data_IF_921309790959
#
_entry.id   IF_921309790959
#
_cell.length_a   1.000
_cell.length_b   1.000
_cell.length_c   1.000
_cell.angle_alpha   90.00
_cell.angle_beta   90.00
_cell.angle_gamma   90.00
#
_symmetry.space_group_name_H-M   'P 1'
#
loop_
_entity.id
_entity.type
_entity.pdbx_description
1 polymer ?
#
# COMPACT_ATOMS: atom_id res chain seq x y z
N UNK A 1 -20.19 8.84 13.72
CA UNK A 1 -20.04 7.41 13.49
C UNK A 1 -18.78 7.45 14.62
N UNK A 2 -18.83 6.49 15.57
CA UNK A 2 -17.99 6.35 16.06
C UNK A 2 -16.18 5.36 15.04
N UNK A 3 -15.23 6.04 15.19
CA UNK A 3 -14.38 5.32 14.36
C UNK A 3 -14.19 3.64 14.78
N UNK A 4 -14.11 2.82 13.83
CA UNK A 4 -13.27 1.43 14.10
C UNK A 4 -12.28 1.33 14.72
N UNK A 5 -12.05 0.33 15.88
CA UNK A 5 -10.60 0.41 16.49
C UNK A 5 -9.90 -0.90 16.00
N UNK A 6 -8.59 -1.11 16.21
CA UNK A 6 -7.94 -2.25 16.07
C UNK A 6 -7.94 -3.21 17.09
N UNK A 7 -7.63 -4.60 17.02
CA UNK A 7 -7.79 -5.22 17.97
C UNK A 7 -6.71 -5.14 18.83
N UNK A 8 -5.51 -4.26 18.27
CA UNK A 8 -4.75 -3.60 19.43
C UNK A 8 -4.85 -2.28 19.87
N UNK A 9 -6.07 -1.81 19.72
CA UNK A 9 -6.23 -0.38 20.21
C UNK A 9 -6.10 -0.03 21.92
N UNK A 10 -6.14 -0.84 22.82
CA UNK A 10 -5.92 -0.82 24.22
C UNK A 10 -4.60 -1.05 24.15
N UNK A 11 -3.74 -1.84 23.29
CA UNK A 11 -2.09 -2.08 23.74
C UNK A 11 -1.29 -0.80 23.33
N UNK A 12 -1.85 0.07 22.27
CA UNK A 12 -1.60 1.56 21.89
C UNK A 12 -1.31 2.60 22.25
N UNK A 13 -2.82 2.54 22.88
CA UNK A 13 -3.60 3.45 24.23
C UNK A 13 -2.21 3.32 25.73
N UNK A 14 -1.85 1.77 26.03
CA UNK A 14 -1.71 1.40 27.24
C UNK A 14 0.09 2.03 26.86
N UNK A 15 0.83 1.66 25.58
CA UNK A 15 2.35 2.39 25.76
C UNK A 15 2.27 3.59 25.12
N UNK A 16 1.68 5.13 25.14
CA UNK A 16 1.45 5.73 24.66
C UNK A 16 1.63 6.33 23.46
N UNK A 17 0.92 5.61 22.39
CA UNK A 17 0.49 5.95 20.89
C UNK A 17 0.33 7.22 20.70
N UNK A 18 0.42 7.99 20.15
CA UNK A 18 -0.80 9.29 19.81
C UNK A 18 -1.67 8.74 18.46
N UNK A 19 -2.67 8.36 19.13
CA UNK A 19 -4.07 8.05 18.21
C UNK A 19 -4.69 8.93 17.34
N UNK A 20 -4.72 9.00 15.96
CA UNK A 20 -5.98 9.70 15.05
C UNK A 20 -6.76 8.86 14.40
N UNK A 21 -7.69 9.30 14.01
CA UNK A 21 -8.67 9.04 12.69
C UNK A 21 -7.86 8.96 11.47
N UNK A 22 -8.22 7.55 10.80
CA UNK A 22 -7.23 7.36 9.32
C UNK A 22 -8.40 5.96 9.07
N UNK A 23 -9.10 6.82 7.43
CA UNK A 23 -10.17 5.61 6.83
C UNK A 23 -10.79 5.07 7.62
N UNK A 24 -11.33 5.91 8.77
CA UNK A 24 -12.58 5.46 9.57
C UNK A 24 -12.35 4.29 10.47
N UNK A 25 -10.74 4.39 10.73
CA UNK A 25 -10.64 3.46 11.90
C UNK A 25 -9.56 4.50 12.88
N UNK A 26 -9.76 4.89 14.66
CA UNK A 26 -8.48 5.04 15.01
C UNK A 26 -7.14 4.18 15.02
N UNK A 27 -6.01 5.09 14.92
CA UNK A 27 -4.98 4.17 13.98
C UNK A 27 -3.58 4.89 14.81
N UNK A 28 -2.75 4.75 15.56
CA UNK A 28 -1.33 5.16 15.92
C UNK A 28 -0.74 5.95 14.90
N UNK A 29 -0.50 7.16 14.98
CA UNK A 29 0.33 7.95 14.47
C UNK A 29 2.01 8.05 14.03
N UNK A 30 1.98 7.69 15.92
CA UNK A 30 3.65 7.40 16.25
C UNK A 30 3.54 7.11 17.94
N UNK A 31 4.69 6.99 17.99
CA UNK A 31 4.71 6.48 19.59
C UNK A 31 5.57 7.64 20.17
N UNK A 32 6.36 7.26 21.44
CA UNK A 32 6.69 8.39 22.13
C UNK A 32 8.43 8.52 21.36
N UNK A 33 8.87 8.07 21.29
CA UNK A 33 10.16 8.47 20.02
C UNK A 33 9.90 9.15 18.86
N UNK A 34 8.78 9.20 18.58
CA UNK A 34 8.06 10.03 17.43
C UNK A 34 8.37 9.55 16.08
N UNK A 35 7.49 10.38 14.96
CA UNK A 35 7.67 9.55 13.64
C UNK A 35 9.24 9.98 12.79
N UNK A 36 9.74 10.21 13.25
CA UNK A 36 11.36 10.21 12.51
C UNK A 36 12.26 9.35 13.40
N UNK A 37 12.14 9.20 14.51
CA UNK A 37 13.40 7.89 15.11
C UNK A 37 12.16 6.86 14.76
N UNK A 38 10.89 6.67 14.89
CA UNK A 38 10.63 5.34 13.81
C UNK A 38 10.99 5.21 12.68
N UNK A 39 11.01 6.01 11.64
CA UNK A 39 11.44 5.94 10.30
C UNK A 39 12.85 5.30 9.99
N UNK A 40 13.81 6.58 11.04
CA UNK A 40 14.90 5.20 11.31
C UNK A 40 15.67 4.46 11.59
N UNK A 41 14.65 3.77 12.63
CA UNK A 41 14.39 2.26 13.26
C UNK A 41 13.98 1.66 12.39
N UNK A 42 13.25 1.83 11.44
CA UNK A 42 12.57 1.30 9.99
C UNK A 42 14.06 0.90 9.10
N UNK A 43 14.81 1.66 8.27
CA UNK A 43 15.96 2.16 7.93
C UNK A 43 17.26 1.05 8.24
N UNK A 44 17.36 1.60 9.94
CA UNK A 44 18.79 0.83 10.63
C UNK A 44 18.26 -0.18 11.49
N UNK A 45 17.40 -0.61 11.33
CA UNK A 45 16.57 -1.92 12.20
C UNK A 45 15.49 -2.90 11.56
N UNK A 46 14.73 -2.84 12.63
CA UNK A 46 13.27 -3.31 12.36
C UNK A 46 11.96 -2.81 13.03
N UNK A 47 10.92 -2.32 12.52
CA UNK A 47 9.46 -2.14 12.85
C UNK A 47 8.58 -3.11 12.97
N UNK A 48 7.48 -2.57 13.59
CA UNK A 48 6.06 -3.34 13.27
C UNK A 48 5.21 -2.30 13.34
N UNK A 49 4.58 -1.94 12.45
CA UNK A 49 3.26 -1.30 12.29
C UNK A 49 1.93 -2.55 12.30
N UNK A 50 0.92 -1.62 13.25
CA UNK A 50 -0.27 -2.18 12.81
C UNK A 50 -1.36 -1.92 11.91
N UNK A 51 -1.29 -2.90 10.89
CA UNK A 51 -2.21 -2.41 9.62
C UNK A 51 -3.06 -3.21 9.74
N UNK A 52 -4.02 -3.42 10.69
CA UNK A 52 -5.35 -3.71 10.58
C UNK A 52 -6.40 -3.64 10.24
N UNK A 53 -6.19 -1.82 9.70
CA UNK A 53 -7.01 -1.08 9.39
C UNK A 53 -7.39 -1.05 7.71
N UNK A 54 -6.27 -2.08 7.20
CA UNK A 54 -6.41 -2.36 5.77
C UNK A 54 -7.36 -3.92 5.91
N UNK A 55 -8.62 -3.51 4.87
CA UNK A 55 -9.41 -4.63 4.39
C UNK A 55 -8.86 -6.16 4.21
N UNK A 56 -9.81 -7.22 4.48
CA UNK A 56 -9.46 -8.22 3.83
C UNK A 56 -10.88 -9.13 3.36
N UNK A 57 -11.17 -9.04 2.56
CA UNK A 57 -12.16 -9.70 1.82
C UNK A 57 -11.43 -10.61 1.03
N UNK A 58 -11.98 -12.42 1.80
CA UNK A 58 -11.37 -13.36 1.39
C UNK A 58 -12.43 -14.13 0.63
N UNK A 59 -11.81 -14.43 -0.47
CA UNK A 59 -12.93 -15.15 -2.01
C UNK A 59 -12.13 -16.71 -1.86
N UNK A 60 -13.29 -17.73 -1.90
CA UNK A 60 -13.32 -19.20 -1.98
C UNK A 60 -14.12 -19.59 -2.78
N UNK A 61 -13.63 -20.64 -3.51
CA UNK A 61 -14.46 -21.34 -4.11
C UNK A 61 -13.54 -21.86 -5.52
N UNK A 62 -14.41 -22.66 -6.72
CA UNK A 62 -13.70 -22.94 -7.48
C UNK A 62 -13.75 -22.11 -8.57
N UNK A 63 -14.18 -21.46 -8.84
CA UNK A 63 -14.44 -20.36 -9.20
C UNK A 63 -13.88 -18.88 -9.06
N UNK A 64 -13.49 -18.88 -7.77
CA UNK A 64 -12.66 -17.52 -7.36
C UNK A 64 -11.68 -16.66 -8.36
N UNK A 65 -10.70 -17.94 -8.80
CA UNK A 65 -9.09 -17.33 -9.27
C UNK A 65 -10.12 -16.23 -10.80
N UNK A 66 -11.17 -17.61 -11.30
CA UNK A 66 -11.75 -16.26 -12.49
C UNK A 66 -12.25 -15.03 -12.50
N UNK A 67 -13.42 -15.37 -11.45
CA UNK A 67 -13.56 -14.01 -10.62
C UNK A 67 -12.90 -13.10 -10.03
N UNK A 68 -12.07 -12.99 -10.02
CA UNK A 68 -10.63 -12.28 -9.36
C UNK A 68 -9.71 -11.75 -11.02
N UNK A 69 -9.59 -12.72 -11.94
CA UNK A 69 -8.92 -12.31 -13.03
C UNK A 69 -9.69 -11.44 -13.74
N UNK A 70 -11.05 -11.97 -13.74
CA UNK A 70 -12.07 -10.88 -14.06
C UNK A 70 -12.18 -9.30 -13.92
N UNK A 71 -12.17 -9.30 -12.54
CA UNK A 71 -12.21 -8.39 -11.84
C UNK A 71 -10.51 -6.98 -11.86
N UNK A 72 -9.58 -7.53 -11.82
CA UNK A 72 -8.34 -6.81 -11.49
C UNK A 72 -7.60 -6.80 -12.53
N UNK A 73 -6.73 -5.89 -12.79
CA UNK A 73 -6.15 -5.47 -14.07
C UNK A 73 -4.80 -6.52 -14.11
N UNK A 74 -3.92 -6.69 -13.33
CA UNK A 74 -3.07 -7.73 -12.87
C UNK A 74 -3.66 -9.36 -13.57
N UNK A 75 -2.69 -10.11 -14.31
CA UNK A 75 -2.88 -12.01 -14.21
C UNK A 75 -2.11 -12.43 -13.71
N UNK A 76 -3.08 -12.99 -12.93
CA UNK A 76 -3.00 -14.09 -11.69
C UNK A 76 -2.62 -15.20 -12.17
N UNK A 77 -2.27 -15.81 -13.20
CA UNK A 77 -1.22 -16.67 -14.62
C UNK A 77 -0.12 -16.70 -14.21
N UNK A 78 0.57 -15.68 -14.27
CA UNK A 78 1.63 -15.52 -13.69
C UNK A 78 2.06 -15.54 -12.51
N UNK A 79 1.02 -15.89 -11.39
CA UNK A 79 1.63 -16.81 -10.34
C UNK A 79 0.89 -17.82 -9.98
N UNK A 80 1.21 -18.40 -8.61
CA UNK A 80 0.29 -19.85 -7.87
C UNK A 80 0.18 -19.34 -7.03
N UNK A 81 -0.72 -20.76 -6.22
CA UNK A 81 -0.50 -20.72 -4.83
C UNK A 81 0.09 -19.95 -4.14
N UNK A 82 0.76 -20.04 -2.89
CA UNK A 82 1.55 -19.77 -2.38
C UNK A 82 2.25 -18.35 -2.98
N UNK A 83 1.84 -16.98 -3.66
CA UNK A 83 2.01 -16.36 -4.20
C UNK A 83 1.34 -14.65 -3.42
N UNK A 84 1.95 -13.80 -3.82
CA UNK A 84 1.22 -12.63 -3.40
C UNK A 84 1.26 -11.59 -5.00
N UNK A 85 0.19 -10.91 -5.44
CA UNK A 85 0.37 -10.28 -6.27
C UNK A 85 -0.18 -8.67 -6.01
N UNK A 86 0.38 -7.31 -6.60
CA UNK A 86 0.08 -6.05 -6.57
C UNK A 86 -0.96 -6.43 -7.94
N UNK A 87 -2.20 -5.49 -8.20
CA UNK A 87 -3.21 -5.10 -8.74
C UNK A 87 -3.99 -4.06 -8.55
N UNK A 88 -5.02 -4.00 -9.22
CA UNK A 88 -5.60 -2.69 -9.42
C UNK A 88 -7.11 -2.40 -9.66
N UNK A 89 -8.26 -2.16 -8.81
CA UNK A 89 -9.35 -2.93 -9.15
C UNK A 89 -9.73 -1.60 -10.00
N UNK A 90 -10.71 -0.97 -11.00
CA UNK A 90 -10.53 0.26 -11.64
C UNK A 90 -12.34 0.35 -12.02
N UNK A 91 -12.12 1.78 -11.58
CA UNK A 91 -14.02 2.05 -12.42
C UNK A 91 -13.97 1.66 -13.90
N UNK A 92 -15.39 1.09 -13.90
CA UNK A 92 -15.70 0.54 -15.31
C UNK A 92 -15.59 1.77 -16.42
N UNK A 93 -16.16 2.80 -15.92
CA UNK A 93 -16.50 3.62 -17.01
C UNK A 93 -15.10 4.69 -17.71
N UNK A 94 -14.48 5.07 -16.43
CA UNK A 94 -13.42 5.86 -16.94
C UNK A 94 -11.98 5.24 -16.62
N UNK A 95 -11.99 4.58 -16.29
CA UNK A 95 -10.65 3.34 -15.66
C UNK A 95 -10.39 3.95 -14.61
N UNK A 96 -10.46 4.67 -13.67
CA UNK A 96 -9.59 5.51 -12.64
C UNK A 96 -9.35 4.27 -11.75
N UNK A 97 -8.58 4.31 -10.70
CA UNK A 97 -8.46 3.04 -9.69
C UNK A 97 -9.10 3.61 -8.67
N UNK A 98 -9.99 3.13 -8.53
CA UNK A 98 -10.72 2.37 -7.32
C UNK A 98 -10.34 2.39 -6.42
N UNK A 99 -9.03 1.19 -6.34
CA UNK A 99 -8.70 0.63 -5.39
C UNK A 99 -7.07 0.08 -5.73
N UNK A 100 -5.88 -0.27 -5.25
CA UNK A 100 -4.86 -0.67 -5.37
C UNK A 100 -4.48 -1.69 -4.41
N UNK A 101 -4.48 -2.71 -4.93
CA UNK A 101 -5.12 -4.38 -3.80
C UNK A 101 -3.84 -4.94 -3.63
N UNK A 102 -3.19 -5.49 -2.92
CA UNK A 102 -2.48 -6.88 -2.93
C UNK A 102 -3.59 -8.24 -2.64
N UNK A 103 -3.34 -9.24 -3.72
CA UNK A 103 -4.09 -10.20 -3.45
C UNK A 103 -2.71 -11.19 -2.71
N UNK A 104 -2.99 -12.13 -1.86
CA UNK A 104 -2.80 -13.12 -1.07
C UNK A 104 -3.05 -14.53 -2.05
N UNK A 105 -2.59 -14.64 -2.53
CA UNK A 105 -2.81 -16.46 -3.08
C UNK A 105 -2.36 -17.40 -1.93
N UNK A 106 -3.38 -17.48 -1.47
CA UNK A 106 -3.25 -18.57 0.27
C UNK A 106 -2.89 -20.06 -0.08
N UNK A 107 -4.07 -20.59 -1.11
CA UNK A 107 -4.53 -21.55 -1.62
C UNK A 107 -4.86 -22.14 -2.68
N UNK A 108 -4.87 -22.70 -3.08
CA UNK A 108 -5.88 -23.12 -4.44
C UNK A 108 -7.32 -22.74 -4.78
N UNK A 109 -8.13 -22.76 -3.98
CA UNK A 109 -9.29 -21.80 -3.81
C UNK A 109 -9.42 -20.76 -2.88
N UNK A 110 -8.53 -20.02 -2.35
CA UNK A 110 -8.64 -19.44 -1.46
C UNK A 110 -7.63 -18.13 -1.73
N UNK A 111 -8.32 -16.75 -1.75
CA UNK A 111 -7.45 -16.08 -1.66
C UNK A 111 -8.32 -14.82 -0.78
N UNK A 112 -7.05 -14.22 -0.33
CA UNK A 112 -6.97 -12.84 0.82
C UNK A 112 -6.66 -11.58 -0.15
N UNK A 113 -8.08 -11.14 -0.58
CA UNK A 113 -7.93 -9.42 -1.04
C UNK A 113 -7.60 -8.21 -0.20
N UNK A 114 -7.15 -7.36 -0.07
CA UNK A 114 -6.48 -6.70 0.54
C UNK A 114 -6.37 -5.20 0.30
N UNK A 115 -7.68 -5.01 0.40
CA UNK A 115 -8.39 -3.22 -0.03
C UNK A 115 -7.70 -2.26 0.75
N UNK A 116 -7.37 -0.95 0.55
CA UNK A 116 -7.35 0.20 1.45
C UNK A 116 -8.50 0.15 2.27
N UNK A 117 -8.50 0.54 3.70
CA UNK A 117 -9.27 0.88 4.63
C UNK A 117 -11.06 1.40 4.36
N UNK A 118 -10.75 2.09 3.63
CA UNK A 118 -12.37 3.12 3.01
C UNK A 118 -13.09 2.15 2.14
N UNK A 119 -11.87 1.40 0.91
CA UNK A 119 -12.82 0.83 -0.02
C UNK A 119 -12.94 -0.75 0.14
N UNK A 120 -13.11 -1.43 1.36
CA UNK A 120 -13.42 -2.61 1.46
C UNK A 120 -15.20 -3.05 0.84
N UNK A 121 -16.25 -2.38 1.15
CA UNK A 121 -17.42 -1.93 0.36
C UNK A 121 -16.94 -2.10 -0.70
N UNK A 122 -16.43 -1.35 -1.33
CA UNK A 122 -16.57 -0.93 -2.85
C UNK A 122 -16.14 -1.96 -3.70
N UNK A 123 -14.81 -2.71 -3.15
CA UNK A 123 -14.47 -3.96 -4.04
C UNK A 123 -15.03 -5.10 -3.21
N UNK A 124 -15.67 -5.53 -2.45
CA UNK A 124 -16.86 -6.35 -2.25
C UNK A 124 -17.98 -6.41 -3.04
N UNK A 125 -18.49 -4.85 -3.34
CA UNK A 125 -19.33 -4.78 -4.22
C UNK A 125 -18.75 -4.74 -6.03
N UNK A 126 -17.94 -4.83 -5.93
CA UNK A 126 -17.34 -4.96 -7.45
C UNK A 126 -17.26 -6.28 -7.82
N UNK A 127 -17.17 -7.71 -6.70
CA UNK A 127 -16.74 -8.13 -7.07
C UNK A 127 -18.10 -8.95 -7.45
N UNK A 128 -18.85 -8.80 -6.23
CA UNK A 128 -20.97 -9.27 -6.38
C UNK A 128 -20.71 -8.83 -8.09
N UNK A 129 -20.65 -7.48 -8.28
CA UNK A 129 -21.39 -7.28 -9.75
C UNK A 129 -20.57 -8.21 -10.95
N UNK A 130 -19.48 -8.27 -10.31
CA UNK A 130 -18.85 -9.26 -11.63
C UNK A 130 -19.53 -10.96 -11.32
N UNK A 131 -19.64 -11.46 -10.49
CA UNK A 131 -20.51 -12.93 -9.40
C UNK A 131 -21.68 -12.28 -10.81
N UNK A 132 -22.29 -11.74 -10.47
CA UNK A 132 -24.06 -10.81 -11.51
C UNK A 132 -23.61 -11.26 -12.77
N UNK A 133 -22.52 -11.04 -13.34
CA UNK A 133 -22.22 -10.71 -14.99
C UNK A 133 -21.59 -12.33 -15.23
N UNK A 134 -21.33 -13.09 -14.71
CA UNK A 134 -21.04 -14.85 -15.03
C UNK A 134 -22.09 -15.77 -14.59
N UNK A 135 -22.62 -16.73 -15.93
CA UNK A 135 -23.29 -17.76 -15.46
C UNK A 135 -22.65 -18.73 -14.68
N UNK A 136 -23.37 -19.37 -13.36
CA UNK A 136 -23.16 -20.74 -13.19
C UNK A 136 -21.42 -20.66 -12.05
N UNK A 137 -21.49 -19.56 -11.81
CA UNK A 137 -20.05 -19.06 -10.65
C UNK A 137 -20.35 -19.79 -8.91
N UNK A 138 -19.30 -20.45 -8.74
CA UNK A 138 -20.00 -20.88 -7.22
C UNK A 138 -18.22 -20.30 -6.65
N UNK A 139 -18.70 -19.56 -5.85
CA UNK A 139 -17.54 -18.86 -4.88
C UNK A 139 -18.35 -17.85 -3.54
N UNK A 140 -17.70 -18.12 -2.34
CA UNK A 140 -18.02 -17.30 -1.18
C UNK A 140 -17.25 -16.50 -1.13
N UNK A 141 -17.49 -14.80 -0.94
CA UNK A 141 -16.67 -13.73 -0.88
C UNK A 141 -17.15 -12.93 0.59
N UNK A 142 -16.37 -12.60 1.15
CA UNK A 142 -16.88 -12.40 2.89
C UNK A 142 -15.80 -11.14 3.03
N UNK A 143 -16.33 -9.83 3.85
CA UNK A 143 -15.22 -9.41 4.48
C UNK A 143 -14.95 -9.96 5.82
N UNK A 144 -14.02 -10.05 6.14
CA UNK A 144 -13.18 -10.81 7.44
C UNK A 144 -12.44 -9.50 8.16
N UNK A 145 -12.33 -8.67 7.57
CA UNK A 145 -11.05 -7.44 8.40
C UNK A 145 -11.38 -7.76 10.10
N UNK A 146 -12.74 -7.74 10.62
CA UNK A 146 -12.46 -7.58 12.22
C UNK A 146 -12.61 -8.88 12.63
N UNK A 147 -12.64 -10.05 12.07
CA UNK A 147 -11.32 -11.27 12.83
C UNK A 147 -9.70 -11.33 12.97
N UNK A 148 -9.24 -10.69 12.30
CA UNK A 148 -7.78 -10.77 12.12
C UNK A 148 -7.17 -8.86 12.77
N UNK A 149 -6.03 -9.31 12.98
CA UNK A 149 -4.85 -8.31 13.00
C UNK A 149 -4.47 -8.26 11.79
N UNK A 150 -3.06 -7.11 11.05
CA UNK A 150 -2.19 -7.30 10.09
C UNK A 150 -1.18 -6.83 10.76
N UNK A 151 0.29 -7.48 11.15
CA UNK A 151 0.72 -6.56 11.73
C UNK A 151 2.12 -6.63 10.54
N UNK A 152 2.79 -5.68 10.29
CA UNK A 152 3.89 -5.33 9.13
C UNK A 152 5.30 -4.89 9.54
N UNK A 153 5.94 -6.48 9.82
CA UNK A 153 7.28 -6.09 10.48
C UNK A 153 8.26 -5.75 9.09
N UNK A 154 8.98 -4.68 9.12
CA UNK A 154 9.88 -4.07 8.24
C UNK A 154 11.19 -3.76 8.31
N UNK A 155 11.97 -3.80 8.13
CA UNK A 155 13.40 -3.45 7.92
C UNK A 155 15.00 -4.43 7.73
N UNK A 156 15.72 -3.61 7.40
CA UNK A 156 16.98 -4.67 7.52
C UNK A 156 17.45 -5.98 8.43
N UNK A 157 16.96 -5.53 9.48
CA UNK A 157 17.07 -6.52 10.43
C UNK A 157 15.75 -7.34 10.75
N UNK A 158 14.40 -7.54 10.19
CA UNK A 158 13.36 -7.72 10.10
C UNK A 158 13.08 -8.97 10.36
N UNK A 159 14.02 -9.76 9.39
CA UNK A 159 14.41 -11.61 9.47
C UNK A 159 14.98 -11.93 10.74
N UNK A 160 16.24 -11.69 10.70
CA UNK A 160 17.29 -11.73 12.21
C UNK A 160 16.55 -11.71 13.50
N UNK A 161 15.32 -10.69 13.58
CA UNK A 161 14.59 -10.24 15.27
C UNK A 161 13.35 -11.52 15.01
N UNK A 162 12.50 -11.32 13.71
CA UNK A 162 11.84 -12.45 13.63
C UNK A 162 12.18 -13.87 13.82
N UNK A 163 13.35 -14.54 12.90
CA UNK A 163 14.01 -15.96 13.77
C UNK A 163 14.17 -16.10 15.03
N UNK A 164 13.91 -14.91 16.17
CA UNK A 164 13.82 -14.89 17.31
C UNK A 164 12.80 -15.52 17.73
N UNK A 165 11.66 -15.04 17.23
CA UNK A 165 9.79 -15.06 17.66
C UNK A 165 9.70 -16.61 17.15
N UNK A 166 9.80 -16.51 15.95
CA UNK A 166 9.38 -18.10 15.37
C UNK A 166 10.48 -17.77 13.18
N UNK A 167 10.99 -19.27 13.42
CA UNK A 167 11.56 -19.41 12.20
C UNK A 167 10.96 -19.09 10.93
N UNK A 168 9.96 -20.00 10.95
CA UNK A 168 9.06 -20.11 9.82
C UNK A 168 8.30 -18.79 9.36
N UNK A 169 7.81 -18.11 9.88
CA UNK A 169 7.28 -16.09 9.87
C UNK A 169 9.03 -16.12 9.05
N UNK A 170 10.33 -15.86 9.71
CA UNK A 170 10.88 -15.28 9.14
C UNK A 170 11.33 -15.94 7.55
N UNK A 171 11.43 -16.80 7.65
CA UNK A 171 12.16 -17.76 6.07
C UNK A 171 10.62 -17.33 4.96
N UNK A 172 9.42 -16.61 5.41
CA UNK A 172 8.54 -16.00 4.03
C UNK A 172 9.12 -15.12 3.11
N UNK A 173 9.75 -15.79 2.12
CA UNK A 173 10.60 -14.74 1.35
C UNK A 173 9.43 -13.98 -0.13
N UNK A 174 10.16 -12.80 -0.44
CA UNK A 174 9.31 -11.79 -0.91
C UNK A 174 8.24 -12.36 -1.92
N UNK A 175 7.21 -11.86 -1.66
CA UNK A 175 5.91 -12.13 -2.42
C UNK A 175 5.25 -14.21 -2.21
N UNK A 176 6.21 -14.72 -1.32
CA UNK A 176 5.37 -15.50 -0.86
C UNK A 176 4.40 -15.43 0.06
N UNK A 177 3.58 -16.05 0.27
CA UNK A 177 2.47 -16.50 1.12
C UNK A 177 2.20 -17.41 1.63
N UNK A 178 2.08 -17.64 3.01
CA UNK A 178 2.02 -19.37 3.72
C UNK A 178 1.31 -19.31 4.81
N UNK A 179 0.78 -20.73 5.15
CA UNK A 179 -0.29 -20.86 6.21
C UNK A 179 0.85 -21.21 7.27
N UNK A 180 1.02 -20.49 8.03
CA UNK A 180 1.53 -21.00 9.62
C UNK A 180 0.90 -21.45 10.94
N UNK A 181 1.41 -21.92 11.90
CA UNK A 181 0.94 -21.75 12.92
C UNK A 181 1.98 -21.36 13.96
N UNK A 182 1.15 -20.07 14.61
CA UNK A 182 2.12 -19.91 16.30
C UNK A 182 1.43 -19.46 17.41
N UNK A 183 1.80 -20.57 18.42
CA UNK A 183 1.23 -20.71 19.79
C UNK A 183 0.07 -21.32 19.50
N UNK A 184 -0.19 -22.23 18.62
CA UNK A 184 -1.73 -23.12 18.34
C UNK A 184 -3.10 -21.51 17.55
N UNK A 185 -2.55 -20.27 17.20
CA UNK A 185 -2.61 -19.44 16.51
C UNK A 185 -2.81 -19.68 15.03
N UNK A 186 -3.54 -20.03 13.84
CA UNK A 186 -3.25 -20.21 12.69
C UNK A 186 -2.82 -18.50 11.68
N UNK A 187 -1.64 -18.48 11.09
CA UNK A 187 -1.33 -17.31 10.88
C UNK A 187 -1.48 -17.64 8.81
N UNK A 188 -1.53 -16.17 8.49
CA UNK A 188 -1.30 -15.90 7.58
C UNK A 188 -0.14 -15.13 6.75
N UNK A 189 0.85 -15.60 6.56
CA UNK A 189 1.79 -14.79 6.48
C UNK A 189 2.90 -14.04 5.18
N UNK A 190 2.39 -13.01 4.95
CA UNK A 190 2.91 -12.87 3.09
C UNK A 190 4.38 -11.78 3.32
N UNK A 191 5.63 -12.80 2.02
CA UNK A 191 6.47 -11.45 2.17
C UNK A 191 6.38 -9.82 1.43
N UNK A 192 5.49 -9.50 2.28
CA UNK A 192 4.56 -7.92 1.22
C UNK A 192 5.27 -6.58 2.38
N UNK A 193 4.95 -5.87 2.01
CA UNK A 193 5.42 -4.23 2.54
C UNK A 193 5.48 -3.11 1.90
N UNK A 194 5.42 -2.27 2.44
CA UNK A 194 5.05 -0.52 2.29
C UNK A 194 5.90 0.67 2.72
N UNK A 195 6.83 -0.02 2.82
CA UNK A 195 8.09 0.91 3.24
C UNK A 195 9.59 1.14 2.38
N UNK A 196 9.58 0.17 1.64
CA UNK A 196 10.61 -0.39 -0.01
C UNK A 196 11.62 -1.41 1.02
N UNK A 197 11.65 -1.30 2.63
CA UNK A 197 12.48 -2.42 3.00
C UNK A 197 12.51 -3.73 2.85
N UNK A 198 12.97 -4.78 3.09
CA UNK A 198 12.37 -6.01 3.72
C UNK A 198 11.90 -6.32 4.80
N UNK A 199 10.76 -7.65 4.41
CA UNK A 199 10.38 -8.20 5.60
C UNK A 199 9.00 -9.00 5.33
N UNK A 200 7.62 -8.77 6.21
CA UNK A 200 6.68 -9.77 6.10
C UNK A 200 5.42 -8.81 6.69
N UNK A 201 4.31 -9.45 6.14
CA UNK A 201 3.18 -8.85 6.55
C UNK A 201 2.49 -10.18 7.45
N UNK A 202 1.71 -10.45 8.42
CA UNK A 202 1.46 -11.27 9.25
C UNK A 202 0.24 -10.92 9.63
N UNK A 203 -1.03 -11.83 9.18
CA UNK A 203 -2.55 -11.75 9.88
C UNK A 203 -2.51 -12.99 10.72
N UNK A 204 -3.09 -12.50 11.69
CA UNK A 204 -3.33 -13.04 13.08
C UNK A 204 -4.57 -13.13 13.39
N UNK A 205 -5.37 -13.86 14.15
CA UNK A 205 -6.19 -13.80 14.47
C UNK A 205 -6.60 -12.87 15.29
N UNK A 206 -7.54 -11.93 15.65
CA UNK A 206 -7.61 -10.86 16.61
C UNK A 206 -7.34 -10.83 18.08
N UNK A 207 -7.85 -12.26 18.53
CA UNK A 207 -7.57 -12.64 19.98
C UNK A 207 -6.47 -12.63 20.39
N UNK A 208 -5.14 -13.67 19.43
CA UNK A 208 -4.03 -13.45 19.65
C UNK A 208 -3.08 -12.24 18.80
N UNK A 209 -3.44 -11.26 18.72
CA UNK A 209 -2.60 -10.18 17.97
C UNK A 209 -1.88 -9.07 19.32
N UNK A 210 -2.34 -9.13 20.38
CA UNK A 210 -1.90 -8.50 21.67
C UNK A 210 -0.55 -9.69 21.84
N UNK A 211 -0.75 -10.69 21.77
CA UNK A 211 0.41 -11.78 22.29
C UNK A 211 1.27 -11.65 21.28
N UNK A 212 1.03 -11.60 19.88
CA UNK A 212 1.96 -11.89 18.73
C UNK A 212 2.54 -10.45 19.08
N UNK A 213 2.20 -9.28 18.97
CA UNK A 213 2.58 -8.18 19.11
C UNK A 213 3.87 -7.84 20.44
N UNK A 214 3.08 -8.39 21.06
CA UNK A 214 4.57 -8.63 22.63
C UNK A 214 5.58 -9.35 22.43
N UNK A 215 5.46 -10.72 21.59
CA UNK A 215 6.29 -10.95 21.48
C UNK A 215 6.86 -10.70 20.56
N UNK A 216 6.95 -9.77 19.64
CA UNK A 216 7.94 -9.22 18.32
C UNK A 216 8.36 -8.01 19.03
N UNK A 217 7.68 -7.21 20.08
CA UNK A 217 8.50 -6.14 20.28
C UNK A 217 9.46 -6.25 21.46
N UNK A 218 9.01 -7.44 22.48
CA UNK A 218 10.00 -7.65 23.36
C UNK A 218 11.34 -8.48 22.67
N UNK A 219 11.11 -9.41 21.15
CA UNK A 219 12.74 -9.46 20.00
C UNK A 219 13.39 -8.46 19.77
N UNK A 220 12.70 -7.02 20.44
CA UNK A 220 13.82 -6.05 20.18
C UNK A 220 12.84 -4.78 19.07
N UNK A 221 12.18 -5.41 18.04
CA UNK A 221 11.12 -4.93 17.02
C UNK A 221 10.46 -3.58 17.42
N UNK A 222 10.92 -2.21 16.45
CA UNK A 222 10.19 -1.24 17.49
C UNK A 222 9.18 -0.84 16.81
N UNK A 223 7.58 -0.67 17.92
CA UNK A 223 7.06 0.30 17.36
C UNK A 223 7.07 1.49 16.71
N UNK A 224 5.98 1.34 15.31
CA UNK A 224 5.99 2.54 14.64
C UNK A 224 4.63 2.42 14.14
N UNK A 225 4.44 4.00 14.00
CA UNK A 225 2.93 4.54 13.52
C UNK A 225 2.89 4.90 12.00
N UNK A 226 1.66 5.09 11.59
CA UNK A 226 1.75 5.81 10.32
C UNK A 226 2.12 6.90 10.08
N UNK A 227 2.53 7.84 11.12
CA UNK A 227 3.51 8.92 10.17
C UNK A 227 4.94 8.49 9.46
N UNK A 228 5.70 7.55 10.06
CA UNK A 228 6.83 6.65 9.53
C UNK A 228 6.06 5.85 8.54
N UNK A 229 5.19 5.43 8.31
CA UNK A 229 4.77 4.12 7.32
C UNK A 229 4.86 5.57 6.23
N UNK A 230 4.22 6.21 6.17
CA UNK A 230 3.88 7.66 4.72
C UNK A 230 5.21 8.09 5.19
N UNK A 231 6.12 8.32 5.59
CA UNK A 231 7.38 8.77 5.05
C UNK A 231 8.40 7.67 4.40
N UNK A 232 8.23 6.89 5.31
CA UNK A 232 9.21 5.51 4.19
C UNK A 232 8.91 4.98 3.29
N UNK A 233 6.86 5.23 2.75
CA UNK A 233 6.62 4.43 1.55
C UNK A 233 6.82 5.59 0.62
N UNK A 234 7.06 7.12 1.07
CA UNK A 234 7.43 8.20 -0.27
C UNK A 234 8.76 8.20 -0.57
N UNK A 235 9.64 7.62 0.40
CA UNK A 235 10.95 7.54 0.04
C UNK A 235 11.55 6.37 -0.82
N UNK A 236 10.24 5.31 -0.60
CA UNK A 236 10.09 4.45 -1.23
C UNK A 236 9.52 4.35 -3.00
N UNK A 237 9.39 5.36 -3.09
CA UNK A 237 8.56 6.16 -4.35
C UNK A 237 7.15 5.30 -4.15
N UNK A 238 6.40 5.01 -3.56
CA UNK A 238 5.32 3.96 -3.49
C UNK A 238 3.82 4.63 -3.69
N UNK A 239 3.03 4.68 -4.14
CA UNK A 239 2.28 5.46 -4.61
C UNK A 239 1.16 5.29 -2.95
N UNK A 240 0.28 6.10 -2.68
CA UNK A 240 -0.78 6.42 -2.07
C UNK A 240 -2.03 6.68 -2.45
N UNK A 241 -3.23 5.83 -2.11
CA UNK A 241 -4.56 5.93 -2.77
C UNK A 241 -5.32 6.88 -1.66
N UNK A 242 -5.99 7.84 -2.68
CA UNK A 242 -6.62 9.14 -2.16
C UNK A 242 -5.31 10.31 -2.84
N UNK A 243 -4.05 9.86 -3.39
CA UNK A 243 -2.75 10.63 -3.47
C UNK A 243 -2.96 10.87 -5.02
N UNK A 244 -1.84 9.53 -5.32
CA UNK A 244 -1.32 9.58 -6.60
C UNK A 244 -2.44 8.19 -7.26
N UNK A 245 -3.42 7.70 -6.66
CA UNK A 245 -4.36 7.32 -7.13
C UNK A 245 -5.72 7.33 -6.62
N UNK A 246 -6.63 7.29 -6.88
CA UNK A 246 -8.06 6.89 -7.06
C UNK A 246 -8.93 7.80 -7.84
N UNK A 247 -9.92 8.48 -7.52
CA UNK A 247 -10.89 9.21 -8.97
C UNK A 247 -10.03 9.90 -9.84
N UNK A 248 -10.60 9.81 -11.31
CA UNK A 248 -9.51 10.68 -12.31
C UNK A 248 -8.45 10.53 -12.21
N UNK A 249 -7.52 9.09 -11.46
CA UNK A 249 -6.32 8.90 -11.90
C UNK A 249 -6.43 7.26 -12.15
N UNK A 250 -5.70 7.16 -13.43
CA UNK A 250 -5.40 5.94 -14.15
C UNK A 250 -3.86 5.19 -13.81
N UNK A 251 -4.52 3.51 -14.00
CA UNK A 251 -3.26 3.19 -13.54
C UNK A 251 -1.91 3.33 -14.82
N UNK A 252 -2.19 4.29 -15.86
CA UNK A 252 -1.36 4.74 -16.71
C UNK A 252 -0.55 5.71 -16.05
N UNK A 253 -1.39 7.14 -16.01
CA UNK A 253 -1.02 8.43 -15.10
C UNK A 253 -0.12 8.07 -14.01
N UNK A 254 -0.46 6.93 -13.46
CA UNK A 254 0.26 6.99 -12.02
C UNK A 254 1.74 5.94 -12.45
N UNK A 255 1.56 5.66 -13.53
CA UNK A 255 3.31 4.92 -14.04
C UNK A 255 3.53 3.35 -13.73
N UNK A 256 1.49 2.92 -13.20
CA UNK A 256 1.40 2.02 -12.89
C UNK A 256 1.40 0.42 -13.82
N UNK A 257 1.59 0.73 -14.87
CA UNK A 257 1.04 -0.20 -16.50
C UNK A 257 1.53 -1.26 -16.19
N UNK A 258 3.09 -1.50 -15.69
CA UNK A 258 3.36 -3.04 -15.23
C UNK A 258 2.20 -3.94 -14.56
N UNK A 259 1.89 -3.46 -13.49
CA UNK A 259 0.31 -3.84 -12.63
C UNK A 259 -1.00 -4.48 -13.69
N UNK A 260 -0.67 -3.60 -14.94
CA UNK A 260 -2.13 -4.30 -15.76
C UNK A 260 -1.31 -4.98 -17.39
N UNK A 261 -2.29 -5.79 -17.29
CA UNK A 261 -2.20 -7.25 -18.77
C UNK A 261 -3.41 -7.07 -19.62
N UNK A 262 -3.27 -6.06 -20.57
CA UNK A 262 -4.25 -6.69 -21.54
C UNK A 262 -4.40 -7.49 -22.56
N UNK A 263 -3.53 -8.55 -22.48
CA UNK A 263 -3.24 -9.61 -23.19
C UNK A 263 -4.15 -10.79 -22.23
N UNK A 264 -4.18 -10.57 -20.90
CA UNK A 264 -5.33 -11.72 -20.27
C UNK A 264 -6.70 -11.71 -20.61
N UNK A 265 -6.97 -10.74 -21.34
CA UNK A 265 -8.38 -10.80 -21.77
C UNK A 265 -9.31 -10.02 -20.97
N UNK A 266 -10.27 -9.57 -20.74
CA UNK A 266 -11.12 -8.35 -20.70
C UNK A 266 -11.29 -8.67 -19.12
N UNK A 267 -11.09 -7.51 -18.53
CA UNK A 267 -11.38 -7.44 -16.98
C UNK A 267 -12.12 -5.61 -17.04
N UNK A 268 -12.28 -5.77 -15.77
CA UNK A 268 -13.27 -4.14 -15.11
C UNK A 268 -12.54 -3.25 -15.65
N UNK A 269 -13.33 -2.07 -16.29
CA UNK A 269 -12.27 -1.27 -16.86
C UNK A 269 -11.49 -1.05 -17.89
N UNK A 270 -11.39 -2.04 -18.39
CA UNK A 270 -10.44 -2.68 -19.72
C UNK A 270 -10.21 -1.66 -20.79
N UNK A 271 -11.61 -1.35 -20.95
CA UNK A 271 -12.02 -1.11 -22.58
C UNK A 271 -11.47 0.70 -22.19
N UNK A 272 -12.44 1.48 -21.37
CA UNK A 272 -11.68 2.91 -21.32
C UNK A 272 -10.03 2.88 -20.90
N UNK A 273 -9.52 2.06 -20.15
CA UNK A 273 -8.28 1.84 -19.89
C UNK A 273 -7.54 1.69 -21.56
N UNK A 274 -8.13 1.20 -22.10
CA UNK A 274 -7.29 0.80 -23.71
C UNK A 274 -7.57 2.29 -24.48
N UNK A 275 -8.51 3.00 -24.19
CA UNK A 275 -8.51 4.17 -24.94
C UNK A 275 -8.01 5.10 -24.50
N UNK A 276 -7.38 4.71 -23.70
CA UNK A 276 -6.06 6.29 -22.60
C UNK A 276 -4.86 5.67 -23.04
N UNK A 277 -4.54 4.32 -23.20
CA UNK A 277 -3.49 3.62 -23.81
C UNK A 277 -2.82 4.39 -25.27
N UNK A 278 -4.31 3.89 -25.96
CA UNK A 278 -4.38 4.08 -27.43
C UNK A 278 -4.17 5.98 -27.89
N UNK A 279 -4.87 6.95 -26.93
CA UNK A 279 -4.77 8.08 -27.28
C UNK A 279 -3.75 8.79 -26.56
N UNK A 280 -2.79 8.45 -25.75
CA UNK A 280 -1.74 8.53 -24.83
C UNK A 280 -2.10 9.17 -23.35
N UNK A 281 -1.81 9.20 -22.31
CA UNK A 281 -1.97 10.05 -21.27
C UNK A 281 -1.98 10.92 -21.39
N UNK A 282 -2.42 12.49 -20.34
CA UNK A 282 -2.82 13.46 -20.23
C UNK A 282 -1.69 14.03 -19.10
N UNK A 283 -1.42 13.14 -18.21
CA UNK A 283 -0.07 13.61 -17.41
C UNK A 283 0.57 12.31 -16.76
N UNK A 284 1.45 12.78 -15.78
CA UNK A 284 2.32 11.26 -15.76
C UNK A 284 2.94 11.70 -13.82
N UNK A 285 2.51 10.51 -13.34
CA UNK A 285 3.82 10.61 -12.22
C UNK A 285 4.91 10.63 -12.05
N UNK A 286 5.75 11.58 -11.46
CA UNK A 286 7.02 11.73 -11.49
C UNK A 286 7.71 11.65 -10.23
N UNK A 287 8.81 11.87 -10.03
CA UNK A 287 9.67 12.19 -8.45
C UNK A 287 10.18 13.32 -8.73
N UNK A 288 10.24 14.40 -7.66
CA UNK A 288 11.01 15.85 -7.49
C UNK A 288 11.61 15.51 -6.32
N UNK A 289 12.89 16.12 -6.46
CA UNK A 289 13.53 16.36 -5.15
C UNK A 289 14.42 18.16 -5.02
N UNK A 290 14.01 18.18 -3.85
CA UNK A 290 14.47 19.94 -3.90
C UNK A 290 15.41 20.20 -2.65
N UNK A 291 15.93 21.23 -3.04
CA UNK A 291 17.41 21.63 -1.86
C UNK A 291 16.28 22.14 -0.19
N UNK A 292 17.82 21.44 0.42
CA UNK A 292 17.11 22.29 1.91
C UNK A 292 16.17 21.41 2.63
N UNK A 293 15.95 21.99 3.51
CA UNK A 293 14.95 21.43 4.77
C UNK A 293 13.20 21.60 4.47
N UNK A 294 12.89 22.84 3.61
CA UNK A 294 11.28 22.84 3.02
C UNK A 294 10.92 21.77 2.53
N UNK A 295 10.30 21.47 3.25
CA UNK A 295 9.36 20.07 2.05
C UNK A 295 8.14 20.82 1.00
N UNK A 296 8.10 20.18 0.21
CA UNK A 296 7.25 19.88 -1.12
C UNK A 296 6.53 19.94 0.01
N UNK A 297 4.88 20.28 -0.10
CA UNK A 297 3.42 20.20 0.69
C UNK A 297 2.41 19.55 -0.56
N UNK A 298 1.51 18.35 -0.61
CA UNK A 298 0.07 18.26 -0.86
C UNK A 298 0.01 19.34 -1.44
N UNK A 299 -0.96 19.26 -2.75
CA UNK A 299 -1.37 20.98 -3.39
C UNK A 299 -0.63 21.95 -3.50
N UNK A 300 0.68 21.72 -3.30
CA UNK A 300 1.51 22.65 -4.03
C UNK A 300 1.65 22.82 -5.75
N UNK A 301 1.12 24.04 -6.22
CA UNK A 301 1.69 24.37 -7.46
C UNK A 301 3.12 23.54 -8.43
N UNK A 302 3.15 22.80 -9.40
CA UNK A 302 4.56 22.71 -9.78
C UNK A 302 4.42 23.38 -11.27
N UNK A 303 5.47 24.48 -11.05
CA UNK A 303 5.73 25.25 -12.53
C UNK A 303 6.94 24.98 -13.44
N UNK A 304 6.98 25.28 -14.49
CA UNK A 304 7.81 25.16 -15.40
C UNK A 304 7.80 26.59 -16.03
N UNK A 305 8.76 27.63 -15.83
CA UNK A 305 8.95 28.97 -16.55
C UNK A 305 7.89 29.75 -16.16
N UNK A 306 7.71 29.72 -14.61
CA UNK A 306 6.47 30.61 -14.25
C UNK A 306 5.01 29.87 -14.69
N UNK A 307 4.89 28.91 -15.24
CA UNK A 307 3.75 28.40 -15.25
C UNK A 307 2.94 27.33 -15.01
N UNK A 308 1.90 27.41 -14.03
CA UNK A 308 1.40 26.32 -13.42
C UNK A 308 0.96 25.34 -14.28
N UNK A 309 1.92 23.89 -13.90
CA UNK A 309 1.64 22.97 -15.11
C UNK A 309 1.25 21.19 -14.44
N UNK A 310 1.63 21.36 -13.06
CA UNK A 310 1.12 20.45 -12.19
C UNK A 310 0.61 20.97 -10.57
N UNK A 311 0.89 19.52 -10.37
CA UNK A 311 0.69 19.06 -8.46
C UNK A 311 0.92 18.30 -7.68
N UNK A 312 1.82 19.15 -6.91
CA UNK A 312 2.35 17.82 -5.37
C UNK A 312 1.33 17.26 -5.03
N UNK A 313 1.33 15.91 -5.42
CA UNK A 313 0.19 14.94 -5.39
C UNK A 313 1.04 14.62 -3.08
N UNK A 314 1.95 14.04 -3.57
CA UNK A 314 2.84 13.51 -2.08
C UNK A 314 4.16 14.70 -1.74
N UNK A 315 4.26 14.74 -0.59
CA UNK A 315 5.57 15.83 -0.67
C UNK A 315 6.37 15.52 1.23
N UNK A 316 7.25 15.44 1.37
CA UNK A 316 7.95 15.50 2.39
C UNK A 316 9.02 15.92 2.76
N UNK A 317 9.76 15.43 3.50
CA UNK A 317 11.28 15.76 4.38
C UNK A 317 11.93 14.69 4.32
N UNK A 318 13.10 14.08 3.54
CA UNK A 318 13.14 12.61 3.48
C UNK A 318 14.18 12.36 4.99
N UNK A 319 14.74 11.82 5.84
CA UNK A 319 15.32 11.65 7.19
C UNK A 319 16.28 11.05 6.56
N UNK A 320 16.86 10.49 5.39
CA UNK A 320 17.20 9.74 4.80
C UNK A 320 18.61 10.47 3.95
N UNK A 321 17.99 10.89 3.17
CA UNK A 321 18.76 12.07 2.16
C UNK A 321 18.68 13.60 2.67
N UNK A 322 18.58 13.69 3.76
CA UNK A 322 18.39 15.24 4.42
C UNK A 322 18.03 16.24 3.79
N UNK A 323 16.60 16.46 2.43
CA UNK A 323 16.01 16.97 2.32
C UNK A 323 14.93 16.77 1.18
N UNK A 324 13.66 17.77 0.75
CA UNK A 324 12.26 17.16 0.28
C UNK A 324 12.68 16.63 -1.16
N UNK A 325 11.31 15.89 -1.01
CA UNK A 325 10.88 14.64 -1.70
C UNK A 325 9.51 15.01 -2.16
N UNK A 326 9.21 14.77 -3.28
CA UNK A 326 7.50 14.73 -3.59
C UNK A 326 7.05 13.58 -4.62
N UNK A 327 6.01 13.40 -4.58
CA UNK A 327 5.79 12.70 -5.74
C UNK A 327 4.19 13.81 -6.77
N UNK A 328 4.70 14.03 -7.73
CA UNK A 328 3.78 15.21 -8.60
C UNK A 328 3.32 14.87 -9.80
N UNK A 329 2.05 14.95 -9.93
CA UNK A 329 1.33 14.85 -11.65
C UNK A 329 2.16 15.67 -12.40
N UNK A 330 3.12 15.65 -13.17
CA UNK A 330 3.54 16.36 -14.44
C UNK A 330 3.07 15.90 -15.48
N UNK A 331 3.14 17.37 -16.55
CA UNK A 331 3.09 16.76 -18.48
C UNK A 331 3.95 15.73 -19.14
N UNK A 332 3.23 14.75 -19.72
CA UNK A 332 3.69 13.46 -20.07
C UNK A 332 5.14 13.52 -20.87
N UNK A 333 5.60 14.76 -21.46
CA UNK A 333 7.18 15.10 -22.00
C UNK A 333 7.91 15.62 -20.98
N UNK A 334 7.82 15.40 -19.15
CA UNK A 334 8.36 16.11 -18.06
C UNK A 334 9.29 14.52 -18.26
N UNK A 335 10.76 14.51 -18.01
CA UNK A 335 11.89 14.02 -18.10
C UNK A 335 12.87 14.23 -17.05
N UNK A 336 13.38 13.06 -16.47
CA UNK A 336 14.65 12.85 -15.24
C UNK A 336 15.46 14.05 -15.70
N UNK A 337 15.98 14.45 -14.65
CA UNK A 337 16.75 15.83 -15.06
C UNK A 337 15.93 17.46 -15.34
N UNK A 338 15.09 17.07 -15.85
CA UNK A 338 14.21 18.18 -15.93
C UNK A 338 13.70 19.20 -14.54
N UNK A 339 13.67 20.84 -14.75
CA UNK A 339 14.02 21.84 -13.75
C UNK A 339 12.61 22.24 -13.77
N UNK A 340 11.76 21.98 -12.30
CA UNK A 340 10.80 22.86 -12.18
C UNK A 340 10.90 23.43 -10.51
N UNK A 341 10.03 24.95 -10.41
CA UNK A 341 9.76 25.11 -9.15
C UNK A 341 8.14 24.52 -8.51
N UNK A 342 8.48 24.34 -7.03
CA UNK A 342 7.61 23.81 -6.51
C UNK A 342 6.76 24.98 -5.58
N UNK A 343 5.71 26.14 -5.61
CA UNK A 343 5.42 26.73 -4.87
C UNK A 343 4.73 26.46 -3.38
N UNK A 344 5.47 26.71 -2.51
CA UNK A 344 5.18 26.05 -1.14
C UNK A 344 4.72 27.36 -0.64
N UNK A 345 3.45 27.69 -0.51
CA UNK A 345 2.84 29.03 0.62
C UNK A 345 4.11 30.37 -0.41
N UNK A 346 3.70 30.27 -1.49
CA UNK A 346 4.54 31.52 -2.16
C UNK A 346 6.33 32.08 -1.70
N UNK A 347 7.02 30.89 -1.24
CA UNK A 347 7.72 30.32 -1.60
C UNK A 347 8.68 29.88 -2.83
N UNK A 348 8.61 29.69 -3.76
CA UNK A 348 9.24 28.71 -4.76
C UNK A 348 10.52 28.24 -4.75
N UNK A 349 10.51 27.06 -4.31
CA UNK A 349 11.53 25.98 -4.06
C UNK A 349 12.01 25.35 -5.36
N UNK A 350 13.40 25.39 -5.92
CA UNK A 350 13.95 24.87 -7.18
C UNK A 350 13.70 23.12 -7.02
N UNK A 351 13.25 22.56 -7.75
CA UNK A 351 12.92 21.03 -7.89
C UNK A 351 14.10 20.05 -9.20
N UNK A 352 14.25 19.34 -8.96
CA UNK A 352 14.88 18.30 -10.02
C UNK A 352 14.27 17.07 -10.25
N UNK A 353 13.15 16.45 -11.80
CA UNK A 353 12.79 15.35 -11.59
C UNK A 353 13.69 14.27 -11.53
N UNK A 354 12.94 13.18 -10.53
CA UNK A 354 14.00 12.11 -10.53
C UNK A 354 13.12 10.99 -10.53
N UNK A 355 14.06 9.78 -10.70
CA UNK A 355 13.09 8.19 -10.99
C UNK A 355 13.01 7.68 -9.63
N UNK A 356 11.98 7.56 -8.82
CA UNK A 356 11.93 6.71 -7.89
C UNK A 356 12.16 5.16 -7.95
N UNK A 357 12.42 4.54 -6.33
CA UNK A 357 13.10 4.95 -5.67
C UNK A 357 13.74 6.02 -5.42
N UNK A 358 13.07 6.82 -3.93
CA UNK A 358 14.40 8.21 -3.98
C UNK A 358 15.20 7.50 -3.34
N UNK A 359 15.00 6.80 -2.21
CA UNK A 359 16.34 5.72 -1.15
C UNK A 359 16.37 4.08 -1.78
N UNK A 360 17.63 4.12 -1.91
CA UNK A 360 17.81 2.76 -2.35
C UNK A 360 18.71 1.82 -2.17
#
# INVERSE_FOLDING_TARGET
MTDRLSPLDAVHRSIGAKIVPFGGWDMPLSYEEGTLAEHRACRHGAVVFDVSHLGTVRVTGPDAFDVLQRAFTNDLHRIAPGRAQYTHLLDQDDASVVDDIIIWWVDPETFDVMPNASNTDRVTGALEQIVMSMDGITIDAGDITSERAILAVQGPQARSLLSTVDEAIASVNRFDVRRLEWQGAALVVAGTGYTGEDGVEIAVPASHAAALWLALTSAGITPAGLGARDTLRLEAGLPLHGHELGAGITSLQAGLGWAVRFDKGPFRGSEALAAERDRGISRRLAGLVTEGRRPPREGSAVLRDGVVVGEVTSGNYSPELGHGIALAFLPPDASVGDQFSIDVRGTLLDAVVVKPPFVG
#
